data_IF_166158130904
#
_entry.id   IF_166158130904
#
_cell.length_a   1.000
_cell.length_b   1.000
_cell.length_c   1.000
_cell.angle_alpha   90.00
_cell.angle_beta   90.00
_cell.angle_gamma   90.00
#
_symmetry.space_group_name_H-M   'P 1'
#
loop_
_entity.id
_entity.type
_entity.pdbx_description
1 polymer ?
#
# COMPACT_ATOMS: atom_id res chain seq x y z
N UNK A 1 5.96 -6.48 5.49
CA UNK A 1 4.77 -5.62 4.66
C UNK A 1 3.53 -4.34 5.05
N UNK A 2 2.83 -5.29 5.49
CA UNK A 2 1.46 -4.51 5.68
C UNK A 2 1.86 -4.11 7.65
N UNK A 3 2.41 -4.80 7.82
CA UNK A 3 2.86 -4.07 9.33
C UNK A 3 3.16 -2.45 9.07
N UNK A 4 4.53 -2.90 8.64
CA UNK A 4 5.07 -1.24 8.28
C UNK A 4 3.53 -0.36 7.47
N UNK A 5 3.33 -0.84 6.43
CA UNK A 5 1.97 -0.36 5.41
C UNK A 5 1.08 0.20 6.98
N UNK A 6 0.94 -0.63 7.85
CA UNK A 6 -0.78 -0.22 8.61
C UNK A 6 0.04 1.23 9.23
N UNK A 7 1.59 0.93 9.95
CA UNK A 7 2.62 1.91 10.73
C UNK A 7 1.77 3.43 9.52
N UNK A 8 2.39 3.43 8.37
CA UNK A 8 2.34 4.56 7.86
C UNK A 8 0.76 4.90 7.62
N UNK A 9 0.12 4.40 7.48
CA UNK A 9 -1.63 4.59 7.15
C UNK A 9 -1.73 5.02 8.30
N UNK A 10 -1.43 4.63 9.38
CA UNK A 10 -2.45 5.33 10.85
C UNK A 10 -0.76 6.54 11.12
N UNK A 11 0.24 6.17 11.70
CA UNK A 11 0.71 7.06 11.86
C UNK A 11 1.47 8.36 11.24
N UNK A 12 1.58 8.22 10.06
CA UNK A 12 2.05 9.90 9.15
C UNK A 12 3.61 9.65 9.59
N UNK A 13 4.52 11.02 9.35
CA UNK A 13 5.82 11.04 10.11
C UNK A 13 4.84 12.37 10.44
N UNK A 14 5.78 13.44 11.41
CA UNK A 14 5.21 14.38 12.17
C UNK A 14 5.27 15.51 10.97
N UNK A 15 5.88 15.57 9.91
CA UNK A 15 5.76 16.35 8.53
C UNK A 15 5.04 15.80 7.76
N UNK A 16 4.37 14.58 7.90
CA UNK A 16 3.70 14.01 6.44
C UNK A 16 2.22 12.98 6.96
N UNK A 17 1.26 13.28 6.35
CA UNK A 17 -0.09 12.24 7.01
C UNK A 17 0.29 11.06 5.91
N UNK A 18 -0.71 10.64 5.58
CA UNK A 18 -1.16 9.20 4.84
C UNK A 18 -1.43 9.80 3.42
N UNK A 19 -1.78 10.84 3.33
CA UNK A 19 -2.76 11.50 2.16
C UNK A 19 -1.30 11.79 1.31
N UNK A 20 -0.42 12.59 2.00
CA UNK A 20 0.69 13.36 1.24
C UNK A 20 1.59 11.99 0.94
N UNK A 21 1.43 11.13 1.47
CA UNK A 21 2.09 9.55 1.30
C UNK A 21 1.76 8.75 -0.30
N UNK A 22 0.58 8.80 -0.07
CA UNK A 22 -0.58 8.36 -1.32
C UNK A 22 -0.75 8.76 -2.36
N UNK A 23 -0.09 10.31 -1.91
CA UNK A 23 -0.39 11.71 -3.17
C UNK A 23 0.85 11.25 -4.20
N UNK A 24 2.40 10.94 -3.40
CA UNK A 24 3.58 10.83 -3.91
C UNK A 24 3.31 9.50 -4.94
N UNK A 25 2.56 8.51 -4.41
CA UNK A 25 3.06 6.94 -5.13
C UNK A 25 1.78 7.21 -6.51
N UNK A 26 1.17 8.16 -6.37
CA UNK A 26 0.28 8.07 -7.43
C UNK A 26 0.81 8.91 -8.53
N UNK A 27 1.63 9.77 -8.06
CA UNK A 27 2.13 11.05 -8.80
C UNK A 27 3.68 9.83 -9.84
N UNK A 28 4.36 9.44 -8.78
CA UNK A 28 5.31 8.19 -9.35
C UNK A 28 4.47 7.15 -10.47
N UNK A 29 3.44 6.68 -9.86
CA UNK A 29 2.63 5.82 -10.92
C UNK A 29 2.31 6.93 -12.54
N UNK A 30 2.01 8.03 -12.22
CA UNK A 30 1.50 8.62 -13.43
C UNK A 30 2.52 8.82 -14.22
N UNK A 31 4.09 9.53 -13.54
CA UNK A 31 5.10 9.40 -14.35
C UNK A 31 5.61 8.57 -15.19
N UNK A 32 5.35 7.21 -15.41
CA UNK A 32 6.00 5.94 -16.16
C UNK A 32 4.55 5.03 -15.88
N UNK A 33 3.50 5.08 -17.01
CA UNK A 33 2.73 4.52 -17.20
C UNK A 33 3.51 2.87 -17.04
N UNK A 34 4.11 2.18 -17.94
CA UNK A 34 4.71 0.84 -17.64
C UNK A 34 5.50 0.88 -16.74
N UNK A 35 6.12 1.50 -15.35
CA UNK A 35 6.44 1.08 -14.16
C UNK A 35 5.49 -0.08 -13.46
N UNK A 36 6.39 -1.52 -13.18
CA UNK A 36 5.71 -2.57 -12.06
C UNK A 36 6.69 -2.52 -10.80
N UNK A 37 5.66 -2.43 -9.97
CA UNK A 37 5.58 -2.43 -8.73
C UNK A 37 5.92 -3.68 -7.96
N UNK A 38 5.72 -4.71 -8.72
CA UNK A 38 5.67 -6.08 -8.39
C UNK A 38 7.79 -6.80 -7.65
N UNK A 39 8.09 -6.04 -8.12
CA UNK A 39 9.70 -5.89 -7.36
C UNK A 39 9.91 -5.09 -6.20
N UNK A 40 8.89 -4.15 -5.76
CA UNK A 40 8.94 -3.15 -4.86
C UNK A 40 8.35 -3.14 -3.70
N UNK A 41 7.92 -4.65 -3.29
CA UNK A 41 7.41 -4.43 -2.43
C UNK A 41 8.10 -5.42 -1.38
N UNK A 42 9.20 -5.36 -1.23
CA UNK A 42 10.82 -5.96 -0.52
C UNK A 42 11.46 -4.69 0.80
N UNK A 43 11.17 -5.07 1.64
CA UNK A 43 11.75 -3.72 2.89
C UNK A 43 13.46 -3.52 2.83
N UNK A 44 13.77 -4.54 2.37
CA UNK A 44 15.47 -4.39 1.86
C UNK A 44 16.16 -3.70 0.85
N UNK A 45 14.76 -3.62 -0.33
CA UNK A 45 15.10 -2.20 -0.92
C UNK A 45 15.13 -0.95 -0.58
N UNK A 46 16.39 0.23 -0.24
CA UNK A 46 15.92 1.44 -0.25
C UNK A 46 15.15 1.67 -1.05
N UNK A 47 14.15 2.06 -1.87
CA UNK A 47 13.50 2.30 -2.95
C UNK A 47 12.91 3.60 -2.61
N UNK A 48 12.98 4.98 -2.74
CA UNK A 48 12.45 5.96 -1.91
C UNK A 48 11.88 7.31 -3.25
N UNK A 49 10.70 7.98 -3.25
CA UNK A 49 9.88 9.10 -4.29
C UNK A 49 11.11 10.23 -3.24
N UNK A 50 10.92 10.75 -3.88
CA UNK A 50 12.29 12.28 -3.30
C UNK A 50 12.61 12.15 -2.03
N UNK A 51 13.41 11.08 -1.45
CA UNK A 51 13.46 10.92 -0.40
C UNK A 51 13.19 10.27 0.58
N UNK A 52 12.03 10.97 0.75
CA UNK A 52 11.06 10.57 1.96
C UNK A 52 9.93 10.08 2.22
N UNK A 53 9.62 9.02 1.13
CA UNK A 53 8.80 8.11 0.98
C UNK A 53 8.92 7.22 0.43
N UNK A 54 9.13 6.22 1.09
CA UNK A 54 9.81 4.47 0.92
C UNK A 54 8.36 3.72 0.47
N UNK A 55 8.91 3.53 -0.87
CA UNK A 55 7.66 3.06 -1.67
C UNK A 55 7.22 1.55 -1.14
N UNK A 56 7.71 0.77 -0.37
CA UNK A 56 6.98 -0.90 -0.07
C UNK A 56 6.16 0.29 1.02
N UNK A 57 6.59 0.60 1.61
CA UNK A 57 5.69 0.94 3.11
C UNK A 57 4.58 1.94 2.35
N UNK A 58 4.30 2.57 1.73
CA UNK A 58 3.53 2.99 0.80
C UNK A 58 2.70 2.37 0.40
N UNK A 59 2.73 1.21 -0.56
CA UNK A 59 2.54 0.21 -0.92
C UNK A 59 2.04 -1.01 -0.20
N UNK A 60 2.28 -0.75 0.97
CA UNK A 60 1.61 -1.82 2.06
C UNK A 60 0.47 -0.55 2.55
N UNK A 61 0.80 0.37 2.69
CA UNK A 61 -0.54 1.00 3.53
C UNK A 61 -1.49 1.30 2.43
N UNK A 62 -1.45 1.13 0.45
CA UNK A 62 -2.24 1.24 0.05
C UNK A 62 -3.07 -0.01 -0.01
N UNK A 63 -2.22 -0.86 0.25
CA UNK A 63 -3.00 -2.50 0.41
C UNK A 63 -3.92 -2.38 1.49
N UNK A 64 -3.59 -2.60 2.19
CA UNK A 64 -3.84 -2.01 4.13
C UNK A 64 -5.59 -0.93 3.98
N UNK A 65 -5.29 0.04 3.00
CA UNK A 65 -6.55 1.32 2.52
C UNK A 65 -7.83 0.02 1.92
N UNK A 66 -7.13 -0.68 0.56
CA UNK A 66 -8.26 -1.07 0.27
C UNK A 66 -8.94 -2.44 0.97
N UNK A 67 -8.20 -3.33 2.22
CA UNK A 67 -9.08 -4.63 2.81
C UNK A 67 -9.54 -3.25 3.33
N UNK A 68 -9.34 -1.99 4.37
CA UNK A 68 -10.00 -1.46 4.83
C UNK A 68 -11.45 -1.24 4.66
N UNK A 69 -11.26 -0.59 3.05
CA UNK A 69 -12.34 -0.31 2.41
C UNK A 69 -13.39 -1.47 2.04
N UNK A 70 -13.01 -2.78 2.19
CA UNK A 70 -13.49 -3.97 1.77
C UNK A 70 -14.52 -4.57 2.44
N UNK A 71 -13.48 -4.73 3.69
CA UNK A 71 -14.23 -5.74 4.90
C UNK A 71 -13.61 -5.06 6.25
N UNK A 72 -12.99 -3.76 6.50
CA UNK A 72 -13.02 -2.83 7.59
C UNK A 72 -12.17 -3.58 7.98
N UNK A 73 -11.77 -3.16 9.33
CA UNK A 73 -10.75 -3.71 10.44
C UNK A 73 -10.42 -5.11 10.70
N UNK A 74 -11.97 -5.66 10.35
CA UNK A 74 -12.08 -7.30 11.13
C UNK A 74 -11.14 -7.86 9.41
N UNK A 75 -11.42 -7.77 8.41
CA UNK A 75 -10.40 -8.11 7.28
C UNK A 75 -8.80 -7.83 7.46
N UNK A 76 -8.95 -6.64 7.95
CA UNK A 76 -7.09 -6.43 7.85
C UNK A 76 -6.68 -7.10 9.18
N UNK A 77 -6.69 -7.46 10.13
CA UNK A 77 -6.77 -8.10 11.25
C UNK A 77 -7.00 -9.61 11.01
N UNK A 78 -7.51 -10.11 10.26
CA UNK A 78 -7.74 -11.55 9.11
C UNK A 78 -6.22 -11.61 8.43
N UNK A 79 -6.04 -10.74 7.62
CA UNK A 79 -5.43 -10.91 7.04
C UNK A 79 -3.91 -10.63 7.62
N UNK A 80 -3.49 -9.97 8.53
CA UNK A 80 -2.53 -10.02 9.47
C UNK A 80 -2.32 -11.16 10.51
N UNK A 81 -3.18 -11.70 10.51
CA UNK A 81 -2.48 -13.13 11.15
C UNK A 81 -2.42 -14.40 10.25
N UNK A 82 -2.55 -14.64 9.54
CA UNK A 82 -2.28 -15.41 8.41
C UNK A 82 -1.03 -16.02 7.82
N UNK A 83 0.07 -14.88 8.73
CA UNK A 83 1.89 -16.00 8.48
C UNK A 83 2.56 -14.16 7.71
N UNK A 84 3.56 -14.69 7.21
CA UNK A 84 4.85 -14.30 6.58
C UNK A 84 4.50 -13.90 5.33
N UNK A 85 4.12 -14.72 4.63
CA UNK A 85 3.88 -14.21 3.33
C UNK A 85 2.24 -14.07 2.86
N UNK A 86 2.32 -12.66 2.72
CA UNK A 86 1.32 -11.86 2.42
C UNK A 86 0.16 -12.33 1.33
N UNK A 87 0.97 -13.35 0.18
CA UNK A 87 0.37 -13.33 -1.08
C UNK A 87 -1.48 -13.80 -0.92
N UNK A 88 -1.10 -15.29 -0.22
CA UNK A 88 -2.31 -15.99 -0.35
C UNK A 88 -3.56 -15.34 0.69
N UNK A 89 -3.38 -14.23 1.50
CA UNK A 89 -3.74 -13.57 2.12
C UNK A 89 -4.90 -12.58 1.27
N UNK A 90 -3.48 -11.88 0.31
CA UNK A 90 -4.04 -11.04 -0.32
C UNK A 90 -4.92 -10.79 -1.46
N UNK A 91 -4.64 -12.43 -2.38
CA UNK A 91 -5.42 -12.93 -3.14
C UNK A 91 -6.88 -12.99 -3.25
N UNK A 92 -7.38 -13.12 -1.95
CA UNK A 92 -9.15 -12.71 -1.69
C UNK A 92 -9.38 -11.54 -2.23
N UNK A 93 -8.37 -9.90 -2.03
CA UNK A 93 -8.58 -8.84 -2.62
C UNK A 93 -8.58 -8.82 -3.97
N UNK A 94 -8.04 -9.64 -4.68
CA UNK A 94 -7.41 -9.76 -6.46
C UNK A 94 -6.43 -8.98 -6.30
N UNK A 95 -5.38 -9.32 -5.03
CA UNK A 95 -4.21 -8.67 -4.92
C UNK A 95 -2.88 -9.81 -5.40
N UNK A 96 -2.62 -9.85 -6.30
CA UNK A 96 -1.36 -11.02 -6.56
C UNK A 96 0.02 -10.31 -7.04
N UNK A 97 1.04 -10.95 -7.01
CA UNK A 97 2.35 -10.32 -7.49
C UNK A 97 1.52 -9.64 -8.90
N UNK A 98 1.16 -10.45 -10.17
CA UNK A 98 1.30 -9.70 -11.15
C UNK A 98 -0.10 -8.86 -11.65
N UNK A 99 -1.34 -8.37 -10.09
CA UNK A 99 -2.27 -7.92 -10.42
C UNK A 99 -2.07 -6.07 -9.80
N UNK A 100 -1.21 -6.60 -8.78
CA UNK A 100 -0.40 -5.70 -7.81
C UNK A 100 -0.52 -4.04 -8.30
N UNK A 101 0.02 -3.93 -9.51
CA UNK A 101 0.67 -2.74 -9.90
C UNK A 101 -0.81 -1.83 -10.64
N UNK A 102 -1.83 -2.75 -11.24
CA UNK A 102 -2.95 -2.55 -12.04
C UNK A 102 -4.17 -1.93 -10.65
N UNK A 103 -4.14 -3.40 -9.31
CA UNK A 103 -5.08 -2.75 -8.54
C UNK A 103 -4.68 -1.47 -7.62
N UNK A 104 -3.43 -1.56 -7.48
CA UNK A 104 -2.83 0.08 -6.54
C UNK A 104 -3.17 0.92 -7.80
N UNK A 105 -3.01 1.03 -9.00
CA UNK A 105 -3.72 2.12 -9.78
C UNK A 105 -5.08 2.37 -9.55
N UNK A 106 -5.74 1.97 -9.87
CA UNK A 106 -7.17 1.48 -9.09
C UNK A 106 -7.35 2.08 -7.75
N UNK A 107 -7.14 1.69 -7.06
CA UNK A 107 -7.36 1.95 -5.35
C UNK A 107 -6.99 3.86 -5.17
N UNK A 108 -5.63 3.96 -6.26
CA UNK A 108 -5.22 5.34 -5.76
C UNK A 108 -5.87 6.57 -6.38
N UNK A 109 -6.91 5.99 -7.66
CA UNK A 109 -7.82 6.57 -7.64
C UNK A 109 -9.08 7.02 -7.29
N UNK A 110 -9.19 6.16 -6.36
CA UNK A 110 -10.30 6.71 -4.98
C UNK A 110 -10.40 7.72 -4.36
N UNK A 111 -11.20 8.32 -3.43
CA UNK A 111 -10.79 9.42 -2.33
C UNK A 111 -10.10 8.41 -1.15
N UNK A 112 -9.12 9.03 -0.58
CA UNK A 112 -8.62 8.11 0.58
C UNK A 112 -9.07 7.90 1.38
N UNK A 113 -9.23 6.88 1.61
CA UNK A 113 -9.83 5.91 3.10
C UNK A 113 -9.61 7.00 4.32
N UNK A 114 -10.64 7.44 5.43
CA UNK A 114 -10.63 7.62 6.33
C UNK A 114 -10.86 6.65 7.44
N UNK A 115 -9.61 6.58 8.41
CA UNK A 115 -9.40 5.93 8.90
C UNK A 115 -9.77 6.48 10.44
N UNK A 116 -11.35 7.11 10.67
CA UNK A 116 -11.87 7.88 11.76
C UNK A 116 -11.73 9.49 11.28
#
# INVERSE_FOLDING_TARGET
MLEEGLATLIGGSVEHDYAWYRTNLQRYLATDPSLDLRDRCTTTMRDYINADTSVPYVIGAVLCERILRRDGKAGLFQVMSEGVDPWPALARYGITPETLTRELRKELMLEPYRVL
#
